data_IF_240922937106
#
_entry.id   IF_240922937106
#
_cell.length_a   1.000
_cell.length_b   1.000
_cell.length_c   1.000
_cell.angle_alpha   90.00
_cell.angle_beta   90.00
_cell.angle_gamma   90.00
#
_symmetry.space_group_name_H-M   'P 1'
#
loop_
_entity.id
_entity.type
_entity.pdbx_description
1 polymer ?
#
# COMPACT_ATOMS: atom_id res chain seq x y z
N UNK A 1 8.15 -4.95 -1.37
CA UNK A 1 7.05 -4.42 -2.96
C UNK A 1 7.94 -5.07 -3.85
N UNK A 2 6.95 -5.83 -4.54
CA UNK A 2 7.21 -6.26 -5.89
C UNK A 2 6.96 -5.66 -7.01
N UNK A 3 7.49 -5.23 -7.69
CA UNK A 3 7.14 -4.70 -9.20
C UNK A 3 7.70 -5.67 -10.43
N UNK A 4 6.79 -5.84 -11.20
CA UNK A 4 6.38 -6.50 -12.44
C UNK A 4 6.73 -5.90 -13.83
N UNK A 5 7.54 -5.12 -14.76
CA UNK A 5 7.90 -4.99 -16.05
C UNK A 5 7.16 -6.65 -17.23
N UNK A 6 6.44 -5.92 -17.52
CA UNK A 6 5.79 -7.00 -18.62
C UNK A 6 6.20 -6.13 -19.97
N UNK A 7 6.28 -6.23 -21.50
CA UNK A 7 6.83 -5.79 -22.58
C UNK A 7 5.76 -6.83 -23.91
N UNK A 8 5.66 -6.13 -24.29
CA UNK A 8 4.58 -6.90 -25.74
C UNK A 8 4.87 -5.73 -26.86
N UNK A 9 4.74 -7.10 -27.52
CA UNK A 9 4.38 -5.91 -29.11
C UNK A 9 2.76 -6.07 -29.18
N UNK A 10 2.40 -4.62 -29.99
CA UNK A 10 0.96 -4.86 -30.35
C UNK A 10 1.08 -5.08 -31.87
N UNK A 11 -0.17 -5.38 -32.70
CA UNK A 11 -0.37 -5.43 -34.20
C UNK A 11 0.39 -4.50 -34.84
N UNK A 12 0.66 -3.35 -34.29
CA UNK A 12 1.71 -2.56 -35.15
C UNK A 12 3.03 -2.52 -34.81
N UNK A 13 3.26 -3.50 -34.16
CA UNK A 13 4.97 -3.64 -33.92
C UNK A 13 5.04 -2.81 -32.47
N UNK A 14 4.13 -1.56 -32.11
CA UNK A 14 4.90 -1.34 -31.41
C UNK A 14 5.23 -1.83 -29.99
N UNK A 15 6.24 -1.74 -28.88
CA UNK A 15 6.73 -2.15 -27.54
C UNK A 15 5.57 -1.54 -26.97
N UNK A 16 4.80 -2.07 -26.27
CA UNK A 16 4.09 -1.60 -25.07
C UNK A 16 4.54 -2.30 -23.87
N UNK A 17 5.32 -1.25 -23.01
CA UNK A 17 5.60 -2.04 -21.84
C UNK A 17 4.54 -1.28 -20.48
N UNK A 18 3.98 -2.39 -19.82
CA UNK A 18 3.31 -2.67 -18.54
C UNK A 18 3.96 -2.43 -17.62
N UNK A 19 3.72 -1.86 -16.62
CA UNK A 19 4.38 -1.96 -14.69
C UNK A 19 3.27 -1.92 -13.78
N UNK A 20 2.93 -3.43 -12.97
CA UNK A 20 2.53 -3.67 -12.21
C UNK A 20 3.31 -3.52 -10.45
N UNK A 21 2.57 -3.26 -9.42
CA UNK A 21 2.80 -3.24 -8.91
C UNK A 21 2.21 -4.02 -7.57
N UNK A 22 2.89 -4.96 -6.56
CA UNK A 22 2.31 -5.99 -5.67
C UNK A 22 2.82 -5.51 -4.39
N UNK A 23 2.43 -5.30 -3.29
CA UNK A 23 2.64 -4.74 -1.77
C UNK A 23 1.61 -5.92 -0.95
N UNK A 24 2.68 -6.72 -0.73
CA UNK A 24 2.44 -7.78 1.03
C UNK A 24 2.61 -7.15 2.36
N UNK A 25 1.97 -6.82 2.77
CA UNK A 25 2.22 -6.07 4.21
C UNK A 25 1.67 -6.92 5.46
N UNK A 26 2.34 -7.51 5.95
CA UNK A 26 2.07 -8.09 7.41
C UNK A 26 2.55 -6.68 8.52
N UNK A 27 1.48 -6.50 9.49
CA UNK A 27 0.96 -5.60 10.36
C UNK A 27 1.05 -6.64 11.67
N UNK A 28 1.45 -5.83 12.60
CA UNK A 28 1.63 -6.34 14.11
C UNK A 28 0.46 -6.45 14.56
N UNK A 29 0.00 -6.88 15.73
CA UNK A 29 -1.47 -7.25 16.58
C UNK A 29 -1.26 -5.48 16.97
N UNK A 30 -2.81 -5.29 17.10
CA UNK A 30 -3.46 -4.35 17.46
C UNK A 30 -3.99 -4.11 19.09
N UNK A 31 -3.51 -5.30 19.49
CA UNK A 31 -3.99 -5.87 21.04
C UNK A 31 -3.51 -4.28 21.92
N UNK A 32 -4.18 -4.14 22.85
CA UNK A 32 -4.10 -2.85 23.83
C UNK A 32 -2.87 -3.40 24.63
N UNK A 33 -1.63 -2.77 24.83
CA UNK A 33 -0.79 -3.07 25.88
C UNK A 33 -1.39 -2.93 26.83
N UNK A 34 -2.20 -3.97 27.99
CA UNK A 34 -2.24 -4.04 29.35
C UNK A 34 -1.15 -2.93 30.25
N UNK A 35 -1.75 -1.58 31.00
CA UNK A 35 -0.97 -1.11 31.87
C UNK A 35 0.14 -2.17 32.32
N UNK A 36 0.99 -2.46 32.02
CA UNK A 36 2.54 -3.03 32.47
C UNK A 36 3.41 -1.96 32.76
N UNK A 37 4.21 -2.19 34.06
CA UNK A 37 5.14 -0.60 34.43
C UNK A 37 5.95 -0.24 32.63
N UNK A 38 5.39 1.09 32.84
CA UNK A 38 6.73 1.72 31.29
C UNK A 38 7.85 1.44 31.50
N UNK A 39 8.20 0.76 32.13
CA UNK A 39 10.10 0.78 31.95
C UNK A 39 10.53 -0.57 31.20
N UNK A 40 9.36 -1.89 30.91
CA UNK A 40 9.71 -2.85 30.18
C UNK A 40 10.11 -2.43 28.80
N UNK A 41 10.87 -3.65 27.87
CA UNK A 41 11.18 -3.21 26.49
C UNK A 41 9.98 -3.19 25.56
N UNK A 42 9.08 -4.54 26.26
CA UNK A 42 8.04 -4.96 25.45
C UNK A 42 6.60 -3.89 25.78
N UNK A 43 6.89 -2.99 26.74
CA UNK A 43 5.89 -2.36 26.67
C UNK A 43 6.07 -0.99 25.84
N UNK A 44 7.51 -0.36 25.21
CA UNK A 44 7.69 0.50 24.75
C UNK A 44 7.75 -0.05 23.15
N UNK A 45 7.67 -1.28 23.25
CA UNK A 45 7.65 -1.97 21.71
C UNK A 45 6.04 -2.17 21.39
N UNK A 46 5.27 -2.37 22.24
CA UNK A 46 4.14 -2.63 21.88
C UNK A 46 2.96 -0.93 22.05
N UNK A 47 3.53 0.20 22.74
CA UNK A 47 3.41 1.40 22.31
C UNK A 47 3.98 1.43 20.68
N UNK A 48 5.10 1.33 20.25
CA UNK A 48 5.70 1.46 19.26
C UNK A 48 4.37 1.13 17.87
N UNK A 49 4.56 -0.18 18.24
CA UNK A 49 3.46 -0.82 17.36
C UNK A 49 2.04 -0.09 17.39
N UNK A 50 1.23 0.44 18.25
CA UNK A 50 0.11 1.22 18.45
C UNK A 50 0.70 2.37 17.92
N UNK A 51 1.28 3.30 17.81
CA UNK A 51 0.90 3.94 17.49
C UNK A 51 1.37 4.10 16.37
N UNK A 52 1.77 3.19 15.21
CA UNK A 52 2.19 3.30 13.82
C UNK A 52 0.36 2.82 13.18
N UNK A 53 -0.28 1.91 14.18
CA UNK A 53 -1.51 1.25 13.59
C UNK A 53 -2.87 2.35 13.85
N UNK A 54 -2.36 3.09 15.54
CA UNK A 54 -3.12 4.68 15.18
C UNK A 54 -3.43 5.77 14.20
N UNK A 55 -2.16 6.07 13.84
CA UNK A 55 -1.47 6.63 12.80
C UNK A 55 -2.39 5.94 11.31
N UNK A 56 -2.66 4.98 10.85
CA UNK A 56 -3.20 4.22 10.24
C UNK A 56 -4.65 4.26 10.18
N UNK A 57 -5.01 4.37 11.25
CA UNK A 57 -6.81 4.66 11.92
C UNK A 57 -7.14 5.81 11.40
N UNK A 58 -6.15 7.03 11.85
CA UNK A 58 -6.70 8.17 11.40
C UNK A 58 -6.61 8.39 10.05
N UNK A 59 -5.83 7.92 9.05
CA UNK A 59 -5.65 8.05 7.65
C UNK A 59 -6.82 7.24 6.80
N UNK A 60 -7.61 5.99 7.52
CA UNK A 60 -8.40 5.70 7.63
C UNK A 60 -9.38 6.40 7.32
N UNK A 61 -10.07 7.02 8.54
CA UNK A 61 -11.07 7.77 8.67
C UNK A 61 -10.87 9.29 7.99
N UNK A 62 -9.50 9.87 8.25
CA UNK A 62 -9.76 11.12 7.00
C UNK A 62 -9.96 10.66 5.36
N UNK A 63 -9.89 9.69 5.25
CA UNK A 63 -9.82 9.01 3.73
C UNK A 63 -11.09 8.83 3.25
N UNK A 64 -12.10 8.31 4.16
CA UNK A 64 -13.59 8.48 4.29
C UNK A 64 -14.31 9.04 4.77
N UNK A 65 -13.69 10.05 5.17
CA UNK A 65 -14.25 11.86 5.81
C UNK A 65 -14.13 12.52 4.38
N UNK A 66 -13.29 12.01 3.41
CA UNK A 66 -12.84 12.65 2.39
C UNK A 66 -12.55 14.26 2.45
N UNK A 67 -11.32 14.15 4.16
CA UNK A 67 -11.04 15.14 3.73
C UNK A 67 -9.09 15.51 3.37
N UNK A 68 -9.97 16.84 2.87
CA UNK A 68 -8.34 17.17 2.30
C UNK A 68 -6.91 17.31 2.46
N UNK A 69 -6.75 17.09 3.64
CA UNK A 69 -4.99 16.77 4.25
C UNK A 69 -5.40 15.19 4.70
N UNK A 70 -4.60 14.36 4.42
CA UNK A 70 -4.45 12.87 5.28
C UNK A 70 -3.20 12.65 5.73
N UNK A 71 -3.27 12.59 7.11
CA UNK A 71 -1.89 13.02 7.57
C UNK A 71 -0.93 11.52 7.63
N UNK A 72 -0.87 10.97 6.28
CA UNK A 72 0.06 10.27 5.47
C UNK A 72 1.40 10.17 6.77
N UNK A 73 2.04 11.19 7.18
CA UNK A 73 3.48 11.52 7.31
C UNK A 73 3.70 11.24 9.11
N UNK A 74 2.55 10.88 9.80
CA UNK A 74 2.56 10.22 11.44
C UNK A 74 2.93 9.26 11.70
N UNK A 75 3.66 8.17 10.51
CA UNK A 75 4.22 6.93 10.62
C UNK A 75 5.08 6.72 9.38
N UNK A 76 5.95 6.06 9.47
CA UNK A 76 6.58 5.48 8.27
C UNK A 76 5.70 4.43 7.86
N UNK A 77 4.77 3.40 7.85
CA UNK A 77 3.82 2.30 7.24
C UNK A 77 2.89 3.34 6.97
N UNK A 78 2.03 4.33 7.41
CA UNK A 78 1.30 5.10 6.38
C UNK A 78 1.79 5.82 5.48
N UNK A 79 3.51 5.94 5.43
CA UNK A 79 3.28 6.51 4.33
C UNK A 79 4.05 5.63 3.23
N UNK A 80 4.32 4.78 3.56
CA UNK A 80 4.49 3.24 2.31
C UNK A 80 2.92 3.03 1.89
N UNK A 81 2.16 3.20 2.28
CA UNK A 81 0.61 2.79 2.62
C UNK A 81 -0.52 3.80 1.38
N UNK A 82 0.61 4.78 1.61
CA UNK A 82 -0.76 6.10 0.53
C UNK A 82 -0.81 5.64 -0.08
N UNK A 83 0.26 5.14 -1.41
CA UNK A 83 -0.18 4.85 -2.58
C UNK A 83 -1.57 3.87 -2.76
N UNK A 84 -0.97 2.68 -1.58
CA UNK A 84 -2.19 1.90 -1.72
C UNK A 84 -3.77 2.31 -1.13
N UNK A 85 -3.59 3.10 0.03
CA UNK A 85 -4.83 3.73 0.63
C UNK A 85 -5.47 4.80 -0.23
N UNK A 86 -5.06 5.94 -0.45
CA UNK A 86 -5.06 7.25 -1.28
C UNK A 86 -4.72 6.69 -2.84
N UNK A 87 -4.53 5.74 -3.51
CA UNK A 87 -3.80 6.14 -4.43
C UNK A 87 -4.60 5.40 -5.71
N UNK A 88 -4.26 5.16 -6.68
CA UNK A 88 -4.59 4.49 -7.80
C UNK A 88 -4.57 2.77 -7.65
N UNK A 89 -4.27 2.02 -6.89
CA UNK A 89 -3.69 0.47 -6.23
C UNK A 89 -5.19 -0.39 -5.50
N UNK A 90 -5.80 -1.44 -6.58
CA UNK A 90 -6.27 -1.83 -6.16
C UNK A 90 -5.96 -2.94 -4.61
N UNK A 91 -6.52 -2.65 -3.23
CA UNK A 91 -6.20 -2.58 -2.18
C UNK A 91 -7.03 -3.34 -1.49
N UNK A 92 -6.80 -5.17 -0.92
CA UNK A 92 -7.36 -5.67 0.28
C UNK A 92 -6.90 -5.95 1.74
N UNK A 93 -8.12 -5.53 2.29
CA UNK A 93 -7.49 -5.83 3.63
C UNK A 93 -7.87 -7.12 4.25
N UNK A 94 -7.53 -7.89 4.87
CA UNK A 94 -7.43 -8.72 5.65
C UNK A 94 -7.79 -8.69 7.47
N UNK A 95 -9.03 -9.11 7.85
CA UNK A 95 -8.97 -8.98 9.33
C UNK A 95 -9.25 -10.34 9.66
N UNK A 96 -7.65 -10.16 10.63
CA UNK A 96 -7.79 -11.14 11.57
C UNK A 96 -8.43 -11.31 12.49
N UNK A 97 -9.22 -12.02 13.27
CA UNK A 97 -10.22 -11.71 14.25
C UNK A 97 -10.03 -12.98 15.44
N UNK A 98 -10.18 -12.98 16.67
CA UNK A 98 -10.51 -14.02 17.42
C UNK A 98 -11.88 -14.32 17.92
N UNK A 99 -12.25 -16.19 17.74
CA UNK A 99 -13.60 -16.18 17.84
C UNK A 99 -13.27 -16.72 19.26
N UNK A 100 -13.16 -15.94 20.04
CA UNK A 100 -12.82 -16.54 21.52
C UNK A 100 -13.29 -15.41 22.51
N UNK A 101 -14.67 -15.54 23.07
CA UNK A 101 -15.20 -15.06 24.46
C UNK A 101 -14.19 -13.13 24.92
N UNK A 102 -12.90 -13.93 25.35
CA UNK A 102 -12.04 -13.07 26.18
C UNK A 102 -11.47 -12.24 25.16
N UNK A 103 -11.69 -12.30 23.83
CA UNK A 103 -10.91 -11.15 22.78
C UNK A 103 -12.25 -10.59 21.89
N UNK A 104 -13.27 -10.36 22.66
CA UNK A 104 -14.93 -9.81 22.19
C UNK A 104 -14.59 -8.57 22.15
N UNK A 105 -13.56 -8.09 22.49
CA UNK A 105 -13.61 -6.05 22.82
C UNK A 105 -12.46 -5.77 21.49
N UNK A 106 -11.31 -6.73 21.47
CA UNK A 106 -10.30 -6.52 20.26
C UNK A 106 -11.01 -6.84 19.07
N UNK A 107 -11.98 -7.68 18.93
CA UNK A 107 -12.48 -8.48 17.82
C UNK A 107 -13.47 -7.16 17.43
N UNK A 108 -14.67 -6.65 18.08
CA UNK A 108 -15.20 -5.29 17.90
C UNK A 108 -14.52 -4.59 17.26
N UNK A 109 -13.26 -4.16 17.59
CA UNK A 109 -12.53 -2.61 17.67
C UNK A 109 -11.91 -2.92 16.18
N UNK A 110 -11.34 -4.36 15.65
CA UNK A 110 -10.99 -4.96 14.37
C UNK A 110 -11.69 -4.53 13.41
N UNK A 111 -13.29 -5.06 13.74
CA UNK A 111 -14.52 -5.34 12.56
C UNK A 111 -14.73 -3.64 12.24
N UNK A 112 -14.98 -2.86 13.50
CA UNK A 112 -15.21 -1.41 13.16
C UNK A 112 -13.96 -0.79 12.11
N UNK A 113 -12.77 -1.03 12.53
CA UNK A 113 -11.70 -1.10 11.52
C UNK A 113 -12.04 -1.53 9.97
N UNK A 114 -12.35 -2.66 9.76
CA UNK A 114 -12.48 -3.09 8.51
C UNK A 114 -13.85 -2.56 7.74
N UNK A 115 -15.12 -2.44 8.85
CA UNK A 115 -15.66 -1.71 8.18
C UNK A 115 -15.97 -0.17 7.66
N UNK A 116 -14.70 0.53 8.16
CA UNK A 116 -14.41 1.95 7.85
C UNK A 116 -13.63 1.77 6.97
N UNK A 117 -12.97 1.23 6.53
CA UNK A 117 -11.66 0.75 5.65
C UNK A 117 -12.43 0.28 4.32
N UNK A 118 -13.23 -0.32 4.11
CA UNK A 118 -14.22 -0.18 3.27
C UNK A 118 -14.94 0.27 2.42
N UNK A 119 -15.26 1.78 3.07
CA UNK A 119 -16.03 2.90 2.90
C UNK A 119 -14.68 4.02 2.38
N UNK A 120 -13.47 3.49 1.92
CA UNK A 120 -12.42 4.53 1.13
C UNK A 120 -12.30 4.04 -0.01
N UNK A 121 -12.84 5.55 -0.88
CA UNK A 121 -13.56 5.70 -2.37
C UNK A 121 -11.97 5.88 -3.10
N UNK A 122 -11.58 5.08 -3.49
CA UNK A 122 -10.46 5.01 -4.09
C UNK A 122 -10.31 6.10 -5.68
N UNK A 123 -9.48 6.21 -6.22
CA UNK A 123 -9.23 6.75 -8.03
C UNK A 123 -9.22 5.26 -8.69
N UNK A 124 -9.69 5.41 -9.94
CA UNK A 124 -9.76 4.36 -10.83
C UNK A 124 -8.32 4.29 -10.76
N UNK A 125 -8.12 2.64 -11.08
CA UNK A 125 -6.93 2.44 -11.22
C UNK A 125 -6.93 2.34 -12.90
N UNK A 126 -5.96 3.47 -13.37
CA UNK A 126 -5.68 3.52 -14.95
C UNK A 126 -4.22 2.64 -14.91
N UNK A 127 -4.61 1.86 -16.31
CA UNK A 127 -3.27 0.79 -16.45
C UNK A 127 -2.13 1.28 -17.03
N UNK A 128 -1.09 1.08 -16.49
CA UNK A 128 0.20 2.18 -16.42
C UNK A 128 0.72 1.29 -17.59
N UNK A 129 0.46 2.03 -18.95
CA UNK A 129 1.26 1.66 -20.55
C UNK A 129 2.04 2.57 -20.50
N UNK A 130 3.37 2.46 -21.12
CA UNK A 130 4.46 3.04 -21.47
C UNK A 130 4.72 2.54 -23.53
N UNK A 131 4.26 3.24 -24.21
CA UNK A 131 5.00 3.29 -25.66
C UNK A 131 6.37 3.37 -25.90
N UNK A 132 7.06 2.40 -26.46
CA UNK A 132 8.30 2.42 -26.72
C UNK A 132 8.00 2.42 -28.19
N UNK A 133 8.78 3.56 -28.79
CA UNK A 133 8.95 3.36 -30.10
C UNK A 133 10.14 2.92 -30.56
N UNK A 134 10.60 1.56 -31.18
CA UNK A 134 11.54 1.37 -31.57
C UNK A 134 12.28 2.32 -32.40
N UNK A 135 13.44 2.85 -32.26
CA UNK A 135 14.15 4.18 -32.63
C UNK A 135 15.05 2.81 -33.98
N UNK A 136 15.15 3.44 -35.24
CA UNK A 136 15.62 2.53 -35.88
C UNK A 136 16.93 2.84 -36.13
N UNK A 137 17.43 1.60 -35.56
CA UNK A 137 19.32 1.22 -35.45
C UNK A 137 19.96 1.68 -36.98
N UNK A 138 20.26 3.07 -36.58
CA UNK A 138 20.98 3.57 -37.88
C UNK A 138 22.29 2.62 -38.70
N UNK A 139 21.72 2.39 -39.80
CA UNK A 139 22.84 1.47 -40.81
C UNK A 139 24.29 2.11 -40.73
N UNK A 140 25.71 2.12 -39.58
CA UNK A 140 26.44 2.34 -40.19
C UNK A 140 27.06 1.97 -41.29
N UNK A 141 27.33 3.33 -42.25
CA UNK A 141 27.91 3.58 -43.58
C UNK A 141 29.48 2.76 -43.27
N UNK A 142 30.01 1.34 -43.07
CA UNK A 142 31.15 1.31 -43.25
C UNK A 142 31.58 2.09 -44.48
N UNK A 143 32.12 2.86 -44.56
CA UNK A 143 33.49 3.57 -45.62
C UNK A 143 34.96 3.43 -45.24
N UNK A 144 35.71 2.33 -45.64
CA UNK A 144 36.71 1.47 -45.81
C UNK A 144 37.46 2.64 -46.62
N UNK A 145 38.21 3.40 -46.24
CA UNK A 145 39.15 4.70 -47.04
C UNK A 145 40.45 3.57 -47.17
N UNK A 146 40.57 3.07 -48.47
CA UNK A 146 41.68 2.93 -48.88
C UNK A 146 42.77 4.22 -48.77
#
# INVERSE_FOLDING_TARGET
>A
QVIVEYKTRDASMNIISRVGKLSLIDLAGSERAVATDQRTLRSLEGANINRSLLALSSCINALVEGKKHIPFRNSKLTQLLKDSLGGSCNTVMIANISPSNHSFGETQNTLHWADRAKEIRLKGCEVNEEFVQVGEEGGGHDQAKL
#
